data_IF_274761692609
#
_entry.id   IF_274761692609
#
_cell.length_a   1.000
_cell.length_b   1.000
_cell.length_c   1.000
_cell.angle_alpha   90.00
_cell.angle_beta   90.00
_cell.angle_gamma   90.00
#
_symmetry.space_group_name_H-M   'P 1'
#
loop_
_entity.id
_entity.type
_entity.pdbx_description
1 polymer ?
#
# COMPACT_ATOMS: atom_id res chain seq x y z
N UNK A 1 -17.32 5.44 10.24
CA UNK A 1 -16.37 5.55 11.15
C UNK A 1 -15.68 6.34 9.88
N UNK A 2 -15.03 7.44 9.63
CA UNK A 2 -13.61 7.82 9.01
C UNK A 2 -12.67 7.93 9.77
N UNK A 3 -11.52 7.59 8.66
CA UNK A 3 -10.00 8.09 9.50
C UNK A 3 -8.89 8.33 8.08
N UNK A 4 -8.53 9.38 8.87
CA UNK A 4 -7.53 10.02 8.47
C UNK A 4 -5.93 9.06 8.42
N UNK A 5 -5.02 8.82 7.91
CA UNK A 5 -3.50 7.74 8.23
C UNK A 5 -2.50 8.68 7.20
N UNK A 6 -1.28 9.26 7.54
CA UNK A 6 -0.32 9.61 7.33
C UNK A 6 0.70 8.31 7.08
N UNK A 7 1.07 7.85 6.36
CA UNK A 7 2.84 7.28 6.01
C UNK A 7 3.84 7.81 6.04
N UNK A 8 5.47 8.09 6.51
CA UNK A 8 6.46 8.86 6.17
C UNK A 8 7.23 7.81 6.43
N UNK A 9 8.55 7.80 5.32
CA UNK A 9 9.75 6.83 5.79
C UNK A 9 11.01 7.70 4.98
N UNK A 10 11.94 7.73 5.50
CA UNK A 10 12.87 8.52 4.58
C UNK A 10 13.16 7.67 3.40
N UNK A 11 13.77 8.06 2.36
CA UNK A 11 14.86 7.70 1.25
C UNK A 11 15.91 7.85 1.86
N UNK A 12 17.13 7.16 0.78
CA UNK A 12 17.86 7.63 0.33
C UNK A 12 18.47 8.89 -0.83
N UNK A 13 19.09 10.04 -0.01
CA UNK A 13 18.91 11.05 -0.96
C UNK A 13 20.81 11.53 -1.40
N UNK A 14 21.28 10.50 -1.39
CA UNK A 14 22.67 10.04 -2.13
C UNK A 14 23.32 9.08 -2.00
N UNK A 15 23.11 8.24 -2.17
CA UNK A 15 23.90 6.53 -2.40
C UNK A 15 24.92 6.44 -2.96
N UNK A 16 25.75 7.62 -3.02
CA UNK A 16 27.37 7.39 -3.11
C UNK A 16 28.09 8.23 -1.60
N UNK A 17 27.30 9.23 -0.97
CA UNK A 17 27.76 9.13 0.24
C UNK A 17 28.60 8.38 1.30
N UNK A 18 28.16 7.25 1.46
CA UNK A 18 28.74 5.82 2.28
C UNK A 18 27.73 6.19 3.52
N UNK A 19 26.17 6.62 3.34
CA UNK A 19 25.50 7.02 4.60
C UNK A 19 24.29 6.14 3.97
N UNK A 20 23.79 5.77 4.87
CA UNK A 20 22.52 4.96 4.58
C UNK A 20 21.26 5.69 5.02
N UNK A 21 20.72 6.52 4.26
CA UNK A 21 19.64 7.55 4.87
C UNK A 21 18.41 6.99 4.92
N UNK A 22 18.00 5.71 3.99
CA UNK A 22 16.97 5.26 3.93
C UNK A 22 16.21 4.30 5.31
N UNK A 23 15.04 4.73 5.68
CA UNK A 23 14.67 3.89 6.70
C UNK A 23 14.55 2.23 6.26
N UNK A 24 15.06 1.60 7.18
CA UNK A 24 14.31 0.01 6.62
C UNK A 24 14.01 -0.44 7.86
N UNK A 25 13.15 -1.95 6.97
CA UNK A 25 11.79 -2.06 7.98
C UNK A 25 12.88 -3.39 8.61
N UNK A 26 13.01 -3.19 9.50
CA UNK A 26 13.86 -4.63 10.46
C UNK A 26 12.80 -5.85 10.15
N UNK A 27 11.53 -5.37 10.68
CA UNK A 27 10.27 -6.67 10.98
C UNK A 27 9.11 -6.35 10.43
N UNK A 28 8.41 -6.80 9.81
CA UNK A 28 7.00 -6.76 9.40
C UNK A 28 6.50 -7.10 8.51
N UNK A 29 5.23 -6.96 8.22
CA UNK A 29 4.62 -7.05 6.75
C UNK A 29 4.27 -5.52 6.28
N UNK A 30 4.28 -6.23 5.00
CA UNK A 30 3.88 -5.17 3.59
C UNK A 30 2.41 -4.60 4.19
N UNK A 31 1.46 -5.20 4.25
CA UNK A 31 0.18 -4.33 4.34
C UNK A 31 -0.61 -3.96 4.70
N UNK A 32 0.44 -2.97 5.84
CA UNK A 32 -0.65 -1.91 6.49
C UNK A 32 -1.22 -0.59 5.76
N UNK A 33 -0.62 -0.83 4.26
CA UNK A 33 -0.77 0.58 3.47
C UNK A 33 -1.60 0.40 2.16
N UNK A 34 -1.12 -0.75 1.73
CA UNK A 34 -1.59 -1.63 0.46
C UNK A 34 -2.35 -2.56 0.19
N UNK A 35 -3.21 -3.00 -0.10
CA UNK A 35 -4.27 -3.99 -0.39
C UNK A 35 -3.41 -5.03 -1.02
N UNK A 36 -2.57 -4.35 -1.85
CA UNK A 36 -1.87 -5.28 -3.02
C UNK A 36 -0.43 -5.49 -2.83
N UNK A 37 -0.02 -5.71 -1.61
CA UNK A 37 1.16 -5.69 -1.42
C UNK A 37 2.36 -4.56 -1.98
N UNK A 38 1.61 -3.89 -3.10
CA UNK A 38 2.38 -3.22 -3.74
C UNK A 38 3.73 -2.29 -2.95
N UNK A 39 3.50 -1.56 -1.65
CA UNK A 39 3.83 -0.29 -0.81
C UNK A 39 4.33 -1.41 0.47
N UNK A 40 5.53 -0.59 0.83
CA UNK A 40 6.01 -0.89 2.01
C UNK A 40 6.74 0.41 2.56
N UNK A 41 7.10 0.89 3.44
CA UNK A 41 7.15 1.54 5.14
C UNK A 41 9.09 1.74 4.55
N UNK A 42 9.31 1.68 2.87
CA UNK A 42 10.52 2.63 2.90
C UNK A 42 10.26 3.56 1.90
N UNK A 43 10.77 4.57 1.71
CA UNK A 43 11.38 5.81 1.15
C UNK A 43 9.78 5.93 0.63
N UNK A 44 9.11 6.55 1.21
CA UNK A 44 7.50 6.70 1.13
C UNK A 44 7.00 7.55 1.89
N UNK A 45 6.11 8.23 0.81
CA UNK A 45 5.18 9.06 1.41
C UNK A 45 4.11 9.58 1.14
N UNK A 46 2.82 8.75 2.19
CA UNK A 46 1.04 8.08 1.87
C UNK A 46 0.24 8.79 2.49
N UNK A 47 -0.34 9.45 2.23
CA UNK A 47 -1.68 10.00 2.88
C UNK A 47 -2.88 8.87 2.31
N UNK A 48 -3.60 8.26 3.57
CA UNK A 48 -4.68 7.39 3.04
C UNK A 48 -6.08 8.16 3.77
N UNK A 49 -6.87 7.87 2.88
CA UNK A 49 -8.64 8.27 3.76
C UNK A 49 -9.11 6.58 3.38
N UNK A 50 -9.58 6.35 4.85
CA UNK A 50 -10.71 5.39 4.94
C UNK A 50 -11.81 5.60 5.52
N UNK A 51 -12.90 4.77 5.14
CA UNK A 51 -14.57 5.27 5.61
C UNK A 51 -14.45 3.32 6.09
N UNK A 52 -15.14 3.45 7.04
CA UNK A 52 -15.83 2.09 7.71
C UNK A 52 -17.12 1.87 7.63
N UNK A 53 -18.10 1.06 7.61
CA UNK A 53 -19.51 0.76 8.44
C UNK A 53 -19.65 -0.37 8.76
N UNK A 54 -20.40 -0.54 9.45
CA UNK A 54 -20.84 -1.90 9.90
C UNK A 54 -22.49 -1.79 10.22
N UNK A 55 -23.31 -2.28 9.19
CA UNK A 55 -24.39 -2.52 9.24
C UNK A 55 -25.29 -3.52 10.10
N UNK A 56 -24.29 -4.26 10.28
CA UNK A 56 -24.44 -5.72 11.71
C UNK A 56 -23.76 -6.05 12.11
N UNK A 57 -24.24 -6.62 12.93
CA UNK A 57 -22.63 -7.60 14.12
C UNK A 57 -21.77 -8.17 13.39
N UNK A 58 -22.56 -8.96 11.92
CA UNK A 58 -22.37 -9.93 11.33
C UNK A 58 -21.12 -9.41 9.89
N UNK A 59 -21.23 -8.02 9.83
CA UNK A 59 -20.82 -7.47 8.16
C UNK A 59 -20.13 -6.34 8.76
N UNK A 60 -19.28 -6.52 7.77
CA UNK A 60 -18.44 -5.08 7.84
C UNK A 60 -17.95 -4.16 6.56
N UNK A 61 -17.98 -3.35 6.18
CA UNK A 61 -17.78 -2.31 4.61
C UNK A 61 -16.08 -1.54 4.97
N UNK A 62 -15.11 -2.06 4.21
CA UNK A 62 -14.00 -0.31 4.36
C UNK A 62 -13.95 -0.50 3.20
N UNK A 63 -13.61 0.93 2.32
CA UNK A 63 -13.49 1.43 1.58
C UNK A 63 -11.92 2.50 1.88
N UNK A 64 -11.09 1.91 1.27
CA UNK A 64 -9.53 3.37 1.31
C UNK A 64 -9.41 3.92 -0.47
N UNK A 65 -9.10 5.41 -0.08
CA UNK A 65 -7.93 5.24 -0.82
C UNK A 65 -6.65 5.87 -0.52
N UNK A 66 -5.52 5.33 -0.80
CA UNK A 66 -4.34 5.87 -1.11
C UNK A 66 -3.52 6.41 -2.10
N UNK A 67 -2.72 7.49 -1.97
CA UNK A 67 -1.78 8.02 -2.91
C UNK A 67 -0.23 7.99 -2.12
N UNK A 68 0.64 7.62 -3.03
CA UNK A 68 1.61 7.29 -2.67
C UNK A 68 2.89 7.80 -4.08
N UNK A 69 3.84 8.50 -2.50
CA UNK A 69 5.44 9.37 -3.69
C UNK A 69 6.54 8.38 -3.05
N UNK A 70 7.60 8.52 -3.56
CA UNK A 70 9.13 8.64 -3.60
C UNK A 70 8.84 9.70 -1.99
N UNK A 71 9.80 9.60 -1.08
CA UNK A 71 10.38 10.50 0.20
C UNK A 71 11.76 10.98 -1.09
N UNK A 72 12.63 10.17 -1.93
CA UNK A 72 13.51 10.35 -2.20
C UNK A 72 13.79 9.86 -3.82
N UNK A 73 13.32 10.67 -4.69
CA UNK A 73 13.61 10.54 -6.45
C UNK A 73 14.33 9.64 -6.96
N UNK A 74 15.48 9.85 -6.13
CA UNK A 74 17.19 8.73 -6.35
C UNK A 74 16.94 7.50 -5.64
N UNK A 75 15.80 7.23 -4.84
CA UNK A 75 15.64 6.13 -4.20
C UNK A 75 15.31 5.12 -4.65
N UNK A 76 15.11 3.71 -4.51
CA UNK A 76 14.66 2.88 -5.19
C UNK A 76 12.71 3.02 -4.37
N UNK A 77 11.93 2.32 -5.22
CA UNK A 77 10.49 2.09 -5.16
C UNK A 77 10.72 0.66 -4.78
N UNK A 78 10.70 0.02 -3.40
CA UNK A 78 11.09 -1.09 -2.92
C UNK A 78 10.45 -2.36 -3.17
N UNK A 79 9.53 -1.87 -3.18
CA UNK A 79 7.68 -2.83 -3.57
C UNK A 79 8.01 -3.65 -4.94
N UNK A 80 8.93 -3.09 -5.71
CA UNK A 80 9.07 -3.24 -7.20
C UNK A 80 10.02 -3.90 -7.85
N UNK A 81 11.47 -2.95 -6.64
CA UNK A 81 12.58 -3.29 -6.85
C UNK A 81 12.85 -2.23 -8.01
N UNK A 82 12.48 -1.21 -8.29
CA UNK A 82 12.47 0.22 -9.35
C UNK A 82 13.38 0.97 -8.87
N UNK A 83 14.38 1.62 -9.54
CA UNK A 83 15.21 2.87 -9.43
C UNK A 83 15.47 3.70 -10.20
N UNK A 84 15.36 5.01 -10.12
CA UNK A 84 15.83 6.19 -11.33
C UNK A 84 16.64 6.86 -10.62
N UNK A 85 18.06 6.21 -10.88
CA UNK A 85 19.47 6.88 -10.08
C UNK A 85 19.60 8.87 -10.67
N UNK A 86 18.83 9.22 -11.51
CA UNK A 86 19.15 10.29 -12.54
C UNK A 86 17.43 11.02 -11.45
N UNK A 87 16.45 10.43 -10.80
CA UNK A 87 15.68 11.14 -10.46
C UNK A 87 14.86 11.83 -11.40
N UNK A 88 14.75 11.90 -12.36
CA UNK A 88 14.07 12.06 -13.72
C UNK A 88 12.55 11.50 -14.09
N UNK A 89 12.30 10.41 -13.03
CA UNK A 89 10.76 9.71 -13.63
C UNK A 89 10.20 10.25 -12.29
N UNK A 90 9.93 11.17 -11.95
CA UNK A 90 9.41 11.85 -10.91
C UNK A 90 9.11 10.96 -9.57
N UNK A 91 8.00 11.14 -8.70
CA UNK A 91 7.72 11.25 -7.62
C UNK A 91 6.72 9.72 -7.31
N UNK A 92 5.67 10.33 -8.16
CA UNK A 92 4.82 9.72 -7.89
C UNK A 92 4.40 8.24 -8.37
N UNK A 93 4.15 7.52 -7.17
CA UNK A 93 3.94 6.09 -7.90
C UNK A 93 2.57 5.23 -7.83
N UNK A 94 1.53 6.19 -8.05
CA UNK A 94 0.51 5.66 -8.13
C UNK A 94 -0.89 5.88 -7.15
N UNK A 95 -1.87 6.01 -7.16
CA UNK A 95 -3.17 6.16 -6.38
C UNK A 95 -3.62 4.60 -6.13
N UNK A 96 -4.03 4.38 -4.60
CA UNK A 96 -4.94 2.88 -4.41
C UNK A 96 -6.28 2.76 -4.31
N UNK A 97 -7.12 2.17 -4.49
CA UNK A 97 -8.61 2.17 -4.36
C UNK A 97 -8.89 1.16 -3.70
N UNK A 98 -9.09 1.35 -2.53
CA UNK A 98 -9.36 -0.71 -2.05
C UNK A 98 -11.15 -0.95 -1.48
N UNK A 99 -11.81 -1.95 -1.66
CA UNK A 99 -12.43 -2.36 -0.53
C UNK A 99 -12.65 -3.91 -0.65
N UNK A 100 -13.25 -3.61 0.74
CA UNK A 100 -13.19 -5.06 1.80
C UNK A 100 -14.24 -5.26 2.14
N UNK A 101 -14.63 -7.06 2.27
CA UNK A 101 -16.17 -6.97 3.39
C UNK A 101 -15.62 -8.26 3.79
N UNK A 102 -15.71 -7.85 5.06
CA UNK A 102 -15.67 -8.57 6.20
C UNK A 102 -16.98 -9.31 6.42
N UNK A 103 -17.07 -10.81 6.55
CA UNK A 103 -18.32 -11.36 6.98
C UNK A 103 -17.77 -12.43 8.40
N UNK A 104 -18.75 -12.52 9.35
CA UNK A 104 -18.41 -13.44 10.45
C UNK A 104 -19.70 -13.44 11.10
N UNK A 105 -20.42 -14.57 10.31
CA UNK A 105 -21.72 -15.32 10.56
C UNK A 105 -21.41 -15.76 12.05
N UNK A 106 -20.52 -16.13 12.31
CA UNK A 106 -20.43 -16.80 14.01
C UNK A 106 -18.77 -17.15 14.39
N UNK A 107 -18.57 -16.97 15.50
CA UNK A 107 -17.22 -16.64 16.14
C UNK A 107 -16.66 -17.50 15.76
N UNK A 108 -16.45 -18.38 15.02
CA UNK A 108 -15.67 -19.57 14.48
C UNK A 108 -15.01 -19.52 12.89
N UNK A 109 -15.70 -18.40 12.18
CA UNK A 109 -16.17 -18.29 10.89
C UNK A 109 -16.08 -17.08 10.20
N UNK A 110 -14.73 -16.45 9.86
CA UNK A 110 -14.87 -15.58 9.00
C UNK A 110 -14.43 -15.22 7.38
N UNK A 111 -15.05 -14.90 6.56
CA UNK A 111 -14.87 -14.90 5.44
C UNK A 111 -14.53 -13.32 5.18
N UNK A 112 -13.54 -13.15 4.26
CA UNK A 112 -13.09 -11.67 3.82
C UNK A 112 -12.99 -11.56 2.23
N UNK A 113 -13.68 -11.10 1.83
CA UNK A 113 -13.44 -10.64 0.10
C UNK A 113 -12.85 -9.02 0.23
N UNK A 114 -11.76 -9.04 -0.64
CA UNK A 114 -11.02 -7.82 -0.64
C UNK A 114 -10.62 -7.43 -2.11
N UNK A 115 -10.77 -6.27 -2.65
CA UNK A 115 -10.53 -5.75 -4.38
C UNK A 115 -10.07 -4.59 -4.41
N UNK A 116 -8.76 -3.91 -4.74
CA UNK A 116 -8.10 -3.16 -4.81
C UNK A 116 -7.99 -2.85 -6.24
N UNK A 117 -8.26 -1.52 -6.77
CA UNK A 117 -7.26 -1.12 -7.94
C UNK A 117 -5.96 -0.06 -7.90
N UNK A 118 -5.21 -0.36 -8.83
CA UNK A 118 -4.15 0.45 -8.37
C UNK A 118 -3.69 1.03 -9.63
N UNK A 119 -3.75 2.36 -9.82
CA UNK A 119 -3.59 3.68 -10.88
C UNK A 119 -2.23 4.19 -11.19
N UNK A 120 -1.61 3.14 -11.82
CA UNK A 120 0.03 3.60 -11.71
C UNK A 120 0.60 5.24 -12.28
N UNK A 121 1.46 5.88 -10.85
CA UNK A 121 1.69 6.93 -11.34
C UNK A 121 2.83 7.24 -11.95
N UNK A 122 3.45 8.74 -12.27
CA UNK A 122 4.47 8.95 -13.40
C UNK A 122 5.78 7.68 -13.44
N UNK A 123 6.39 7.29 -12.09
CA UNK A 123 7.22 7.06 -11.71
C UNK A 123 7.45 5.42 -12.22
N UNK A 124 6.12 5.26 -11.95
CA UNK A 124 5.80 3.55 -12.20
C UNK A 124 5.50 3.68 -13.70
N UNK A 125 5.15 4.48 -14.46
CA UNK A 125 4.88 4.42 -16.07
C UNK A 125 6.27 4.46 -16.60
N UNK A 126 7.13 5.54 -16.29
CA UNK A 126 8.18 5.74 -16.27
C UNK A 126 9.23 4.39 -17.19
N UNK A 127 9.43 3.96 -15.27
CA UNK A 127 10.49 2.96 -15.65
C UNK A 127 9.58 1.66 -16.11
N UNK A 128 8.33 1.11 -16.01
CA UNK A 128 8.16 -0.21 -16.26
C UNK A 128 6.83 -0.08 -18.41
N UNK A 129 6.32 1.01 -18.19
CA UNK A 129 5.57 1.26 -19.57
C UNK A 129 3.99 0.35 -18.90
N UNK A 130 4.13 0.23 -17.53
CA UNK A 130 2.69 -0.56 -17.34
C UNK A 130 1.78 0.65 -16.82
N UNK A 131 0.63 -0.32 -17.24
CA UNK A 131 -0.82 0.48 -16.88
C UNK A 131 -1.18 0.11 -14.91
N UNK A 132 -2.54 0.41 -15.17
CA UNK A 132 -3.12 0.41 -13.57
C UNK A 132 -3.65 -1.08 -13.68
N UNK A 133 -3.42 -1.63 -12.36
CA UNK A 133 -3.81 -3.12 -11.93
C UNK A 133 -4.80 -3.85 -11.10
N UNK A 134 -5.67 -4.60 -11.32
CA UNK A 134 -6.46 -4.92 -10.34
C UNK A 134 -5.79 -5.86 -9.35
N UNK A 135 -6.17 -6.00 -8.30
CA UNK A 135 -6.25 -7.22 -7.42
C UNK A 135 -7.09 -7.51 -6.49
N UNK A 136 -7.48 -9.00 -6.71
CA UNK A 136 -8.85 -9.22 -5.48
C UNK A 136 -7.99 -10.53 -4.89
N UNK A 137 -8.52 -10.92 -3.32
CA UNK A 137 -8.53 -11.96 -2.94
C UNK A 137 -9.44 -12.33 -1.80
N UNK A 138 -9.58 -13.87 -1.50
CA UNK A 138 -10.49 -14.01 -0.71
C UNK A 138 -10.05 -15.55 0.12
N UNK A 139 -9.94 -14.65 1.56
CA UNK A 139 -9.69 -15.30 2.65
C UNK A 139 -10.68 -16.01 3.87
N UNK A 140 -10.32 -16.54 4.14
CA UNK A 140 -11.27 -17.75 5.16
C UNK A 140 -10.63 -18.38 6.43
N UNK A 141 -11.18 -17.83 7.52
CA UNK A 141 -10.58 -18.15 8.88
C UNK A 141 -11.55 -18.76 9.24
N UNK A 142 -10.61 -19.80 10.01
CA UNK A 142 -11.77 -20.52 10.54
C UNK A 142 -11.04 -20.71 12.19
N UNK A 143 -11.62 -20.45 13.54
CA UNK A 143 -11.23 -20.98 14.54
C UNK A 143 -11.84 -22.26 15.27
N UNK A 144 -10.49 -23.05 15.48
CA UNK A 144 -11.07 -24.49 16.33
C UNK A 144 -11.31 -24.27 17.25
N UNK A 145 -11.28 -23.56 18.21
CA UNK A 145 -11.47 -23.45 19.60
C UNK A 145 -12.56 -22.03 20.14
#
# INVERSE_FOLDING_TARGET
RVGLFFGYATGDGDAADGVAGRFEKFFGFGRPWSASDYVVNENIITPKLRWEARPSEVLRFDVGWSSYWLESANDRFYGAALIDPAGASGTHLGDEIDFRIRWTPDQKVQVILGYSHFLCGEFVRAQTGRQDTDFAYLEVQLTAF
#
